data_IF_720042256225
#
_entry.id   IF_720042256225
#
_cell.length_a   1.000
_cell.length_b   1.000
_cell.length_c   1.000
_cell.angle_alpha   90.00
_cell.angle_beta   90.00
_cell.angle_gamma   90.00
#
_symmetry.space_group_name_H-M   'P 1'
#
loop_
_entity.id
_entity.type
_entity.pdbx_description
1 polymer ?
#
# COMPACT_ATOMS: atom_id res chain seq x y z
N UNK A 1 -28.12 56.62 84.15
CA UNK A 1 -28.01 55.50 83.21
C UNK A 1 -28.04 56.15 81.65
N UNK A 2 -26.33 56.05 80.99
CA UNK A 2 -26.43 56.44 80.06
C UNK A 2 -26.02 55.16 79.11
N UNK A 3 -26.50 55.19 77.96
CA UNK A 3 -26.23 53.68 76.90
C UNK A 3 -25.60 54.63 75.93
N UNK A 4 -24.26 54.09 76.12
CA UNK A 4 -23.32 54.59 74.77
C UNK A 4 -23.79 53.87 73.31
N UNK A 5 -23.53 54.63 72.20
CA UNK A 5 -23.68 54.24 71.17
C UNK A 5 -22.29 53.69 70.36
N UNK A 6 -21.96 52.46 70.39
CA UNK A 6 -20.82 52.32 69.56
C UNK A 6 -20.60 52.16 67.91
N UNK A 7 -19.38 53.44 67.37
CA UNK A 7 -19.23 53.87 65.91
C UNK A 7 -18.59 52.69 65.18
N UNK A 8 -19.31 52.75 63.91
CA UNK A 8 -19.12 51.23 63.79
C UNK A 8 -18.30 52.36 61.93
N UNK A 9 -17.02 51.96 62.07
CA UNK A 9 -16.32 52.38 61.35
C UNK A 9 -15.52 51.81 60.51
N UNK A 10 -16.24 50.69 59.87
CA UNK A 10 -15.60 50.25 58.35
C UNK A 10 -17.04 49.79 57.71
N UNK A 11 -17.93 50.22 56.74
CA UNK A 11 -18.57 49.45 56.09
C UNK A 11 -17.94 50.49 54.63
N UNK A 12 -18.03 48.85 54.23
CA UNK A 12 -17.50 49.36 52.61
C UNK A 12 -18.69 48.56 51.91
N UNK A 13 -19.60 49.63 51.29
CA UNK A 13 -20.91 49.88 50.50
C UNK A 13 -19.87 49.47 48.87
N UNK A 14 -20.24 48.70 48.44
CA UNK A 14 -20.29 48.48 46.58
C UNK A 14 -21.28 48.46 46.03
N UNK A 15 -21.49 49.32 44.95
CA UNK A 15 -22.61 49.51 44.14
C UNK A 15 -22.46 48.12 42.98
N UNK A 16 -23.70 47.68 43.01
CA UNK A 16 -23.84 46.19 42.22
C UNK A 16 -24.41 46.76 40.71
N UNK A 17 -23.79 46.70 39.59
CA UNK A 17 -24.56 46.70 38.23
C UNK A 17 -24.85 45.52 37.84
N UNK A 18 -25.83 45.39 36.64
CA UNK A 18 -25.62 44.36 36.08
C UNK A 18 -24.92 44.04 34.61
N UNK A 19 -23.61 43.25 34.76
CA UNK A 19 -22.86 42.56 33.84
C UNK A 19 -22.94 41.36 33.31
N UNK A 20 -22.43 41.52 32.00
CA UNK A 20 -22.53 40.13 31.37
C UNK A 20 -21.31 38.94 32.05
N UNK A 21 -21.28 38.18 32.48
CA UNK A 21 -20.91 37.03 33.25
C UNK A 21 -20.21 35.78 32.22
N UNK A 22 -18.98 35.95 31.72
CA UNK A 22 -18.61 34.98 30.74
C UNK A 22 -17.61 34.03 31.34
N UNK A 23 -18.14 33.09 31.35
CA UNK A 23 -17.75 31.34 32.47
C UNK A 23 -17.46 30.82 30.83
N UNK A 24 -15.82 30.49 31.19
CA UNK A 24 -14.75 29.92 30.27
C UNK A 24 -14.94 28.66 30.58
N UNK A 25 -14.50 27.48 29.99
CA UNK A 25 -14.43 26.33 30.97
C UNK A 25 -12.99 26.06 29.95
N UNK A 26 -12.20 25.85 30.50
CA UNK A 26 -10.81 24.93 30.01
C UNK A 26 -10.74 23.62 30.22
N UNK A 27 -9.75 23.49 29.05
CA UNK A 27 -10.13 21.52 29.10
C UNK A 27 -8.77 21.29 28.41
N UNK A 28 -8.04 20.67 29.09
CA UNK A 28 -6.71 20.11 28.68
C UNK A 28 -6.64 18.76 28.28
N UNK A 29 -5.91 18.40 26.85
CA UNK A 29 -6.02 16.68 26.21
C UNK A 29 -4.64 16.61 25.67
N UNK A 30 -4.39 15.85 25.01
CA UNK A 30 -3.15 15.38 24.35
C UNK A 30 -3.72 15.06 22.73
N UNK A 31 -2.97 15.72 21.72
CA UNK A 31 -3.06 15.24 20.36
C UNK A 31 -2.45 14.27 19.65
N UNK A 32 -3.37 13.50 19.26
CA UNK A 32 -2.22 12.23 18.32
C UNK A 32 -2.80 12.99 16.50
N UNK A 33 -2.12 12.20 16.31
CA UNK A 33 -1.84 12.43 14.21
C UNK A 33 -3.27 11.54 13.95
N UNK A 34 -3.78 12.29 12.96
CA UNK A 34 -5.50 11.64 12.20
C UNK A 34 -5.35 10.26 12.11
N UNK A 35 -3.89 10.29 11.45
CA UNK A 35 -3.51 8.78 10.70
C UNK A 35 -1.78 8.54 10.55
N UNK A 36 -1.87 7.85 10.91
CA UNK A 36 -0.17 6.57 11.24
C UNK A 36 0.25 5.66 9.87
N UNK A 37 1.16 5.60 9.56
CA UNK A 37 1.36 4.57 8.00
C UNK A 37 3.29 4.07 8.19
N UNK A 38 2.96 2.91 8.80
CA UNK A 38 3.75 1.92 8.29
C UNK A 38 4.21 1.85 7.17
N UNK A 39 5.54 2.61 6.83
CA UNK A 39 6.03 1.95 4.95
C UNK A 39 7.30 0.86 5.24
N UNK A 40 6.57 -0.41 4.40
CA UNK A 40 7.82 -1.08 4.07
C UNK A 40 7.31 -1.65 2.81
N UNK A 41 8.73 -2.67 2.13
CA UNK A 41 8.58 -2.97 0.73
C UNK A 41 7.74 -4.68 1.22
N UNK A 42 7.11 -4.97 -0.19
CA UNK A 42 6.33 -5.99 -0.33
C UNK A 42 7.58 -6.74 -0.43
N UNK A 43 8.44 -6.47 -1.04
CA UNK A 43 9.78 -7.97 -1.84
C UNK A 43 11.08 -7.11 -1.09
N UNK A 44 11.86 -8.43 -0.19
CA UNK A 44 12.80 -8.49 -0.08
C UNK A 44 13.85 -7.91 -1.03
N UNK A 45 14.59 -6.70 -0.79
CA UNK A 45 15.52 -6.40 -1.61
C UNK A 45 16.71 -5.60 -1.01
N UNK A 46 18.17 -5.38 -1.88
CA UNK A 46 18.80 -3.76 -1.63
C UNK A 46 18.19 -2.95 -1.51
N UNK A 47 18.26 -1.67 -1.19
CA UNK A 47 17.49 -0.40 -1.42
C UNK A 47 18.53 0.15 -1.99
N UNK A 48 18.49 0.24 -2.99
CA UNK A 48 19.22 1.62 -4.51
C UNK A 48 19.19 2.91 -4.59
N UNK A 49 18.13 3.58 -4.10
CA UNK A 49 17.74 4.60 -3.89
C UNK A 49 17.20 5.18 -2.51
N UNK A 50 17.41 6.31 -2.02
CA UNK A 50 16.49 6.74 -0.89
C UNK A 50 16.47 8.51 -1.52
N UNK A 51 15.45 8.74 -1.10
CA UNK A 51 14.83 10.24 -1.34
C UNK A 51 15.06 11.12 -0.33
N UNK A 52 14.38 10.75 0.56
CA UNK A 52 13.88 11.78 1.60
C UNK A 52 14.92 12.07 3.07
N UNK A 53 14.72 12.84 3.47
CA UNK A 53 15.34 12.89 4.85
C UNK A 53 14.51 12.73 6.21
N UNK A 54 14.88 13.04 7.19
CA UNK A 54 14.07 13.12 8.44
C UNK A 54 13.70 14.06 8.52
N UNK A 55 11.69 14.48 8.97
CA UNK A 55 11.29 15.40 9.32
C UNK A 55 10.89 15.91 7.62
N UNK A 56 11.04 15.18 6.58
CA UNK A 56 10.37 15.52 5.39
C UNK A 56 8.85 15.48 5.51
N UNK A 57 8.28 16.46 4.62
CA UNK A 57 7.03 16.08 4.09
C UNK A 57 6.75 15.44 3.04
N UNK A 58 6.33 14.29 2.67
CA UNK A 58 5.93 13.43 1.54
C UNK A 58 4.31 13.58 1.01
N UNK A 59 4.02 13.71 -0.13
CA UNK A 59 3.17 13.50 -0.41
C UNK A 59 2.56 11.87 -1.13
N UNK A 60 0.86 12.11 -0.92
CA UNK A 60 0.78 10.60 -1.68
C UNK A 60 0.97 10.33 -2.73
N UNK A 61 1.66 9.07 -3.04
CA UNK A 61 2.61 8.82 -4.67
C UNK A 61 3.76 8.99 -4.70
N UNK A 62 4.24 9.78 -3.97
CA UNK A 62 5.76 10.33 -3.74
C UNK A 62 6.73 8.86 -3.70
N UNK A 63 7.50 8.65 -4.71
CA UNK A 63 8.68 7.45 -4.34
C UNK A 63 9.52 7.94 -3.12
N UNK A 64 9.70 7.53 -1.92
CA UNK A 64 10.28 7.76 -1.58
C UNK A 64 11.77 6.98 -0.84
N UNK A 65 11.80 5.46 -1.69
CA UNK A 65 12.93 4.88 -1.85
C UNK A 65 12.71 3.67 -3.11
N UNK A 66 13.53 3.29 -3.79
CA UNK A 66 13.31 2.02 -4.51
C UNK A 66 14.47 1.30 -4.26
N UNK A 67 14.02 -0.21 -4.61
CA UNK A 67 14.75 -1.66 -4.30
C UNK A 67 15.52 -2.05 -5.62
N UNK A 68 16.64 -2.64 -5.47
CA UNK A 68 17.20 -3.43 -6.76
C UNK A 68 15.64 -4.45 -7.11
N UNK A 69 15.31 -4.86 -8.26
CA UNK A 69 14.65 -5.55 -8.59
C UNK A 69 15.14 -6.26 -9.72
N UNK A 70 16.15 -6.33 -10.10
CA UNK A 70 16.85 -6.94 -11.09
C UNK A 70 16.49 -8.64 -11.29
N UNK A 71 16.72 -8.83 -10.15
CA UNK A 71 16.15 -10.73 -10.18
C UNK A 71 15.01 -11.09 -10.07
N UNK A 72 13.62 -9.81 -9.89
CA UNK A 72 12.32 -10.11 -10.48
C UNK A 72 12.55 -10.13 -11.79
N UNK A 73 12.71 -8.94 -12.58
CA UNK A 73 12.82 -8.69 -13.97
C UNK A 73 13.74 -10.19 -14.65
N UNK A 74 14.57 -10.49 -14.02
CA UNK A 74 15.24 -11.36 -14.51
C UNK A 74 14.69 -13.35 -14.98
N UNK A 75 13.72 -12.99 -13.42
CA UNK A 75 12.70 -14.48 -13.04
C UNK A 75 11.83 -14.09 -14.04
N UNK A 76 10.99 -13.17 -14.33
CA UNK A 76 9.86 -13.17 -15.27
C UNK A 76 10.23 -13.43 -16.76
N UNK A 77 11.75 -12.74 -17.04
CA UNK A 77 12.82 -13.32 -18.60
C UNK A 77 12.36 -15.24 -18.63
N UNK A 78 12.80 -15.61 -17.30
CA UNK A 78 13.02 -16.98 -17.25
C UNK A 78 11.70 -17.88 -17.65
N UNK A 79 10.62 -17.37 -16.62
CA UNK A 79 9.59 -17.82 -16.61
C UNK A 79 8.89 -17.67 -18.36
N UNK A 80 8.86 -15.93 -19.03
CA UNK A 80 9.14 -16.39 -20.02
C UNK A 80 9.27 -17.12 -21.47
N UNK A 81 10.71 -17.75 -21.15
CA UNK A 81 11.41 -18.59 -22.22
C UNK A 81 10.69 -19.53 -21.92
N UNK A 82 10.62 -20.12 -20.36
CA UNK A 82 10.02 -21.60 -19.93
C UNK A 82 8.58 -21.47 -20.81
N UNK A 83 7.63 -20.66 -21.01
CA UNK A 83 6.29 -20.76 -21.41
C UNK A 83 6.34 -20.68 -22.89
N UNK A 84 7.52 -20.08 -23.64
CA UNK A 84 7.27 -20.23 -25.20
C UNK A 84 8.20 -21.73 -25.84
N UNK A 85 8.72 -22.40 -25.14
CA UNK A 85 9.03 -23.37 -24.52
C UNK A 85 8.30 -24.88 -24.76
N UNK A 86 7.27 -24.61 -23.54
CA UNK A 86 6.19 -25.39 -23.08
C UNK A 86 5.18 -24.83 -24.33
N UNK A 87 5.02 -24.19 -25.05
CA UNK A 87 3.94 -23.55 -25.52
C UNK A 87 3.94 -24.44 -27.27
N UNK A 88 5.63 -24.49 -27.81
CA UNK A 88 6.03 -24.70 -28.57
C UNK A 88 5.78 -26.44 -28.54
N UNK A 89 6.31 -27.23 -27.28
CA UNK A 89 5.98 -28.32 -26.91
C UNK A 89 4.72 -28.83 -27.00
N UNK A 90 3.89 -27.98 -26.93
CA UNK A 90 2.31 -28.51 -26.72
C UNK A 90 1.67 -28.28 -28.09
N UNK A 91 2.10 -27.24 -29.11
CA UNK A 91 1.69 -27.06 -30.08
C UNK A 91 2.48 -27.76 -31.39
N UNK A 92 3.84 -28.96 -30.78
CA UNK A 92 4.29 -30.34 -31.45
C UNK A 92 3.00 -31.06 -31.57
N UNK A 93 3.21 -30.87 -29.91
CA UNK A 93 2.41 -32.28 -29.59
C UNK A 93 0.67 -32.61 -30.20
N UNK A 94 0.06 -31.27 -30.14
CA UNK A 94 -1.32 -31.48 -30.87
C UNK A 94 -1.28 -32.23 -32.08
N UNK A 95 0.15 -31.47 -33.35
CA UNK A 95 0.60 -31.22 -34.56
C UNK A 95 0.64 -33.09 -34.93
N UNK A 96 1.09 -33.82 -33.75
CA UNK A 96 1.92 -34.99 -33.76
C UNK A 96 0.75 -35.80 -33.37
N UNK A 97 -0.29 -35.57 -33.08
CA UNK A 97 -1.63 -36.15 -33.27
C UNK A 97 -3.26 -36.20 -33.59
N UNK A 98 -2.51 -34.99 -34.31
CA UNK A 98 -3.81 -34.44 -35.31
C UNK A 98 -4.77 -35.44 -36.20
N UNK A 99 -3.62 -36.52 -36.99
CA UNK A 99 -4.49 -37.17 -37.72
C UNK A 99 -4.17 -39.28 -36.78
N UNK A 100 -3.92 -38.78 -35.95
CA UNK A 100 -4.08 -40.46 -34.97
C UNK A 100 -5.61 -40.63 -34.13
N UNK A 101 -5.36 -41.91 -34.59
CA UNK A 101 -6.69 -42.50 -33.61
C UNK A 101 -6.61 -42.03 -32.38
N UNK A 102 -8.56 -41.41 -32.08
CA UNK A 102 -8.60 -40.91 -30.85
C UNK A 102 -8.46 -41.94 -29.91
N UNK A 103 -7.50 -42.30 -29.09
CA UNK A 103 -7.83 -43.15 -28.18
C UNK A 103 -7.63 -42.51 -26.83
N UNK A 104 -8.26 -43.16 -25.97
CA UNK A 104 -7.82 -42.67 -24.28
C UNK A 104 -5.92 -42.44 -23.75
N UNK A 105 -5.39 -42.82 -24.59
CA UNK A 105 -3.88 -42.86 -24.22
C UNK A 105 -3.71 -41.40 -24.96
N UNK A 106 -3.87 -41.32 -26.38
CA UNK A 106 -3.97 -40.14 -27.22
C UNK A 106 -4.54 -38.58 -26.21
N UNK A 107 -5.37 -39.00 -25.77
CA UNK A 107 -6.60 -37.88 -24.85
C UNK A 107 -5.35 -37.55 -23.56
N UNK A 108 -4.63 -38.54 -23.15
CA UNK A 108 -4.19 -38.64 -21.62
C UNK A 108 -2.88 -37.64 -22.43
N UNK A 109 -2.49 -37.61 -23.06
CA UNK A 109 -0.49 -36.63 -23.46
C UNK A 109 -1.55 -35.56 -24.20
N UNK A 110 -1.93 -35.20 -25.25
CA UNK A 110 -2.79 -33.98 -25.21
C UNK A 110 -3.36 -32.97 -23.55
N UNK A 111 -3.75 -33.90 -23.12
CA UNK A 111 -4.21 -32.97 -21.87
C UNK A 111 -3.60 -32.79 -20.64
N UNK A 112 -2.23 -33.94 -20.53
CA UNK A 112 -0.89 -33.46 -19.78
C UNK A 112 -0.13 -32.42 -20.60
N UNK A 113 -0.24 -31.98 -21.91
CA UNK A 113 0.54 -31.09 -22.37
C UNK A 113 -0.08 -29.83 -22.31
N UNK A 114 -1.64 -29.55 -22.12
CA UNK A 114 -2.02 -28.44 -22.09
C UNK A 114 -2.04 -28.08 -20.85
N UNK A 115 -1.88 -29.18 -19.61
CA UNK A 115 -1.30 -28.95 -18.43
C UNK A 115 -0.26 -28.21 -18.27
N UNK A 116 0.87 -28.78 -18.61
CA UNK A 116 2.12 -28.06 -18.61
C UNK A 116 1.93 -26.54 -19.14
N UNK A 117 1.13 -26.45 -20.30
CA UNK A 117 1.21 -24.68 -21.06
C UNK A 117 0.32 -24.42 -19.95
N UNK A 118 -0.70 -24.29 -19.30
CA UNK A 118 -1.81 -23.81 -18.42
C UNK A 118 -0.62 -23.26 -16.92
N UNK A 119 0.28 -24.51 -16.81
CA UNK A 119 1.20 -24.24 -15.48
C UNK A 119 1.95 -23.43 -16.00
N UNK A 120 2.60 -22.98 -16.91
CA UNK A 120 3.40 -22.41 -17.51
C UNK A 120 3.12 -20.88 -17.87
N UNK A 121 1.77 -20.54 -17.99
CA UNK A 121 1.13 -19.46 -18.52
C UNK A 121 0.84 -18.69 -17.25
N UNK A 122 0.43 -19.45 -15.49
CA UNK A 122 0.57 -19.21 -14.64
C UNK A 122 1.72 -18.83 -13.84
N UNK A 123 2.74 -19.34 -14.29
CA UNK A 123 3.71 -18.79 -13.96
C UNK A 123 4.17 -17.47 -14.06
N UNK A 124 3.95 -17.30 -15.65
CA UNK A 124 4.20 -15.92 -16.35
C UNK A 124 3.30 -14.94 -15.48
N UNK A 125 2.26 -15.28 -15.20
CA UNK A 125 1.06 -14.22 -14.89
C UNK A 125 1.52 -13.49 -13.38
N UNK A 126 2.20 -14.91 -12.73
CA UNK A 126 2.66 -14.82 -11.42
C UNK A 126 4.12 -13.68 -10.76
N UNK A 127 4.89 -13.84 -11.90
CA UNK A 127 5.82 -12.95 -11.88
C UNK A 127 5.40 -11.51 -12.81
N UNK A 128 5.07 -11.46 -13.60
CA UNK A 128 4.35 -9.96 -13.82
C UNK A 128 3.85 -9.36 -12.87
N UNK A 129 2.51 -9.84 -12.53
CA UNK A 129 1.90 -9.78 -10.85
C UNK A 129 2.84 -9.09 -9.79
N UNK A 130 3.96 -9.81 -9.48
CA UNK A 130 4.51 -9.21 -8.67
C UNK A 130 5.37 -8.08 -9.25
N UNK A 131 6.30 -8.00 -10.41
CA UNK A 131 6.81 -6.91 -11.11
C UNK A 131 6.07 -5.71 -11.19
N UNK A 132 4.17 -5.95 -11.48
CA UNK A 132 3.64 -4.72 -11.92
C UNK A 132 3.32 -3.75 -10.33
N UNK A 133 3.11 -4.85 -9.04
CA UNK A 133 2.92 -4.19 -7.78
C UNK A 133 4.22 -3.46 -7.35
N UNK A 134 5.46 -4.09 -7.98
CA UNK A 134 6.64 -2.76 -7.60
C UNK A 134 6.73 -1.66 -8.89
N UNK A 135 6.64 -1.51 -10.10
CA UNK A 135 6.53 -0.45 -10.95
C UNK A 135 5.13 0.17 -10.50
N UNK A 136 3.94 0.04 -10.32
CA UNK A 136 2.42 0.25 -10.33
C UNK A 136 2.94 1.75 -9.33
N UNK A 137 3.82 1.94 -8.80
CA UNK A 137 4.00 2.51 -7.43
C UNK A 137 5.32 3.74 -7.77
N UNK A 138 5.60 3.56 -8.63
CA UNK A 138 6.95 4.27 -9.50
C UNK A 138 6.20 5.12 -10.93
N UNK A 139 5.17 4.43 -11.61
CA UNK A 139 4.82 5.52 -12.23
C UNK A 139 3.20 5.99 -12.43
N UNK A 140 2.47 6.50 -11.35
CA UNK A 140 1.63 6.79 -11.18
C UNK A 140 1.65 8.64 -11.05
N UNK A 141 2.45 8.98 -12.78
CA UNK A 141 2.25 9.70 -13.91
C UNK A 141 1.07 9.37 -14.88
N UNK A 142 0.08 9.39 -13.81
CA UNK A 142 -1.59 9.61 -14.95
C UNK A 142 -1.29 10.42 -15.98
N UNK A 143 -1.07 9.06 -17.41
CA UNK A 143 -1.24 10.41 -18.34
C UNK A 143 -2.22 11.21 -18.77
N UNK A 144 -3.26 11.70 -18.03
CA UNK A 144 -3.60 12.80 -18.71
C UNK A 144 -3.92 13.14 -19.97
N UNK A 145 -4.27 12.63 -20.69
CA UNK A 145 -4.53 13.12 -21.91
C UNK A 145 -6.50 12.47 -22.23
#
# INVERSE_FOLDING_TARGET
MVTRYSKINNLQIVQITRGKILSSVFASGKTKADKEAYLAFKNTGRIIYLSIKKNQEVKKGQTIATIDTSDLITNKYKELQDYLKTRWDFEQTKDDYEDSVKTDSVKRTLDKSQFDLNKSVANVEIADRILWLEDGKLNNKKLDI
#
